data_IF_479909032354
#
_entry.id   IF_479909032354
#
_cell.length_a   1.000
_cell.length_b   1.000
_cell.length_c   1.000
_cell.angle_alpha   90.00
_cell.angle_beta   90.00
_cell.angle_gamma   90.00
#
_symmetry.space_group_name_H-M   'P 1'
#
loop_
_entity.id
_entity.type
_entity.pdbx_description
1 polymer ?
#
# COMPACT_ATOMS: atom_id res chain seq x y z
N UNK A 1 20.84 -6.93 -10.74
CA UNK A 1 20.54 -6.00 -9.64
C UNK A 1 19.17 -7.36 -9.00
N UNK A 2 19.65 -7.30 -7.27
CA UNK A 2 19.45 -7.93 -6.71
C UNK A 2 17.65 -7.26 -6.21
N UNK A 3 16.28 -7.94 -6.25
CA UNK A 3 14.93 -7.38 -5.87
C UNK A 3 15.71 -7.51 -4.36
N UNK A 4 15.90 -6.83 -3.50
CA UNK A 4 15.80 -6.85 -1.99
C UNK A 4 14.65 -6.28 -1.42
N UNK A 5 14.40 -6.58 -0.43
CA UNK A 5 13.34 -5.76 1.03
C UNK A 5 13.05 -4.74 0.82
N UNK A 6 13.89 -3.71 0.01
CA UNK A 6 13.84 -2.42 0.00
C UNK A 6 12.95 -1.90 -1.10
N UNK A 7 12.61 -2.63 -2.00
CA UNK A 7 11.82 -2.71 -3.46
C UNK A 7 10.42 -2.91 -3.23
N UNK A 8 10.36 -4.22 -2.10
CA UNK A 8 8.70 -3.90 -1.64
C UNK A 8 8.26 -2.91 -0.58
N UNK A 9 8.95 -2.72 0.25
CA UNK A 9 9.11 -1.49 0.96
C UNK A 9 8.80 -0.50 -0.26
N UNK A 10 9.24 -0.03 -1.29
CA UNK A 10 9.05 1.08 -1.34
C UNK A 10 7.62 1.18 -2.51
N UNK A 11 7.29 0.55 -3.17
CA UNK A 11 6.22 -0.13 -3.28
C UNK A 11 4.85 -0.25 -2.46
N UNK A 12 5.54 -0.74 -1.67
CA UNK A 12 3.87 -0.58 -0.36
C UNK A 12 3.93 0.90 -0.03
N UNK A 13 4.99 1.53 -0.10
CA UNK A 13 5.01 3.16 0.47
C UNK A 13 4.26 3.57 -0.56
N UNK A 14 3.99 3.70 -1.81
CA UNK A 14 3.79 4.57 -2.72
C UNK A 14 2.68 3.94 -2.97
N UNK A 15 1.93 2.58 -2.88
CA UNK A 15 0.49 2.45 -2.91
C UNK A 15 -0.11 3.16 -1.54
N UNK A 16 0.29 2.72 -0.55
CA UNK A 16 0.13 3.74 0.69
C UNK A 16 -0.32 5.09 0.47
N UNK A 17 0.57 5.83 0.46
CA UNK A 17 0.77 7.12 -0.50
C UNK A 17 -0.66 7.79 -1.53
N UNK A 18 -0.49 6.38 -2.48
CA UNK A 18 -1.58 6.66 -3.42
C UNK A 18 -2.82 6.51 -2.56
N UNK A 19 -3.01 5.19 -2.14
CA UNK A 19 -4.56 5.21 -1.18
C UNK A 19 -5.20 6.45 0.07
N UNK A 20 -3.98 6.88 0.44
CA UNK A 20 -4.15 8.04 1.43
C UNK A 20 -4.69 9.41 0.51
N UNK A 21 -3.50 9.63 -0.31
CA UNK A 21 -4.25 10.60 -1.30
C UNK A 21 -5.44 10.76 -2.10
N UNK A 22 -6.09 9.35 -2.32
CA UNK A 22 -7.49 8.68 -3.28
C UNK A 22 -8.59 9.19 -1.92
N UNK A 23 -8.28 9.06 -0.88
CA UNK A 23 -9.37 9.30 0.15
C UNK A 23 -9.32 10.91 0.22
N UNK A 24 -8.35 11.48 0.55
CA UNK A 24 -8.39 13.27 0.40
C UNK A 24 -8.56 13.85 -0.76
N UNK A 25 -8.72 13.29 -1.47
CA UNK A 25 -9.34 14.12 -3.25
C UNK A 25 -10.23 13.72 -3.10
N UNK A 26 -11.13 12.56 -3.16
CA UNK A 26 -12.05 11.96 -2.94
C UNK A 26 -13.18 11.94 -1.71
N UNK A 27 -13.54 13.32 -1.68
CA UNK A 27 -14.45 12.95 0.60
C UNK A 27 -15.57 12.98 -0.22
N UNK A 28 -16.00 12.92 -1.28
CA UNK A 28 -17.73 13.00 -1.72
C UNK A 28 -18.24 11.66 -2.23
N UNK A 29 -17.30 10.88 -2.86
CA UNK A 29 -17.46 9.66 -3.48
C UNK A 29 -17.30 8.48 -2.53
N UNK A 30 -18.20 7.77 -2.06
CA UNK A 30 -17.80 6.43 -0.68
C UNK A 30 -17.20 5.54 -1.73
N UNK A 31 -17.85 5.21 -2.69
CA UNK A 31 -17.12 4.45 -3.39
C UNK A 31 -15.86 4.62 -3.61
N UNK A 32 -15.19 5.77 -3.92
CA UNK A 32 -13.91 5.68 -4.02
C UNK A 32 -12.91 6.06 -2.69
N UNK A 33 -13.62 6.37 -1.92
CA UNK A 33 -12.84 6.15 -0.28
C UNK A 33 -12.93 4.84 -0.38
N UNK A 34 -13.95 3.67 -0.60
CA UNK A 34 -13.44 2.84 0.07
C UNK A 34 -12.61 1.72 -1.23
N UNK A 35 -12.57 1.93 -2.36
CA UNK A 35 -11.30 1.60 -3.17
C UNK A 35 -10.21 2.00 -2.75
N UNK A 36 -10.14 2.91 -2.15
CA UNK A 36 -9.02 3.71 -1.82
C UNK A 36 -8.44 3.07 -0.14
N UNK A 37 -9.50 2.53 0.54
CA UNK A 37 -9.48 1.87 1.78
C UNK A 37 -8.77 -0.21 1.60
N UNK A 38 -9.00 0.32 0.49
CA UNK A 38 -9.05 -1.51 -0.06
C UNK A 38 -7.55 -1.56 -0.72
N UNK A 39 -6.85 -0.57 -1.00
CA UNK A 39 -5.68 0.09 -1.96
C UNK A 39 -4.37 0.08 -0.73
N UNK A 40 -5.14 0.94 0.83
CA UNK A 40 -4.12 1.01 1.74
C UNK A 40 -4.06 -0.63 2.52
N UNK A 41 -5.46 -1.22 2.62
CA UNK A 41 -5.21 -2.71 3.12
C UNK A 41 -4.20 -3.54 2.35
N UNK A 42 -4.14 -3.51 1.03
CA UNK A 42 -3.21 -4.03 0.06
C UNK A 42 -1.88 -3.42 0.43
N UNK A 43 -1.13 -2.48 0.15
CA UNK A 43 -0.15 -1.92 0.52
C UNK A 43 0.45 -2.43 2.10
N UNK A 44 -0.16 -2.66 3.31
CA UNK A 44 0.15 -3.13 4.29
C UNK A 44 0.21 -4.59 4.30
N UNK A 45 -0.18 -5.22 3.02
CA UNK A 45 0.07 -6.84 3.69
C UNK A 45 0.59 -6.93 2.56
N UNK A 46 1.57 -6.39 1.57
CA UNK A 46 2.94 -6.30 0.63
C UNK A 46 3.64 -6.24 1.73
N UNK A 47 3.30 -5.08 2.80
CA UNK A 47 4.34 -5.00 3.57
C UNK A 47 4.69 -6.51 4.78
N UNK A 48 3.61 -7.09 4.90
CA UNK A 48 3.73 -7.95 6.09
C UNK A 48 4.15 -8.89 5.68
N UNK A 49 3.86 -9.79 4.03
CA UNK A 49 4.73 -10.72 3.68
C UNK A 49 6.41 -10.58 3.39
N UNK A 50 6.76 -8.96 2.61
CA UNK A 50 7.49 -8.80 2.75
C UNK A 50 8.85 -8.96 3.94
N UNK A 51 8.20 -8.35 5.13
CA UNK A 51 8.58 -8.57 6.25
C UNK A 51 9.02 -10.03 7.25
N UNK A 52 7.78 -11.04 6.56
CA UNK A 52 8.09 -12.45 6.65
C UNK A 52 8.69 -12.81 5.63
N UNK A 53 8.92 -12.85 4.48
CA UNK A 53 9.92 -13.04 3.99
C UNK A 53 11.36 -13.36 3.85
N UNK A 54 11.80 -12.08 5.18
CA UNK A 54 13.07 -11.57 5.11
C UNK A 54 13.65 -12.05 6.54
N UNK A 55 12.55 -11.74 7.68
CA UNK A 55 12.94 -12.06 9.05
C UNK A 55 11.96 -13.62 9.31
N UNK A 56 11.39 -14.34 8.65
CA UNK A 56 11.03 -15.78 8.66
C UNK A 56 12.31 -16.95 8.21
#
# INVERSE_FOLDING_TARGET
>A
MVVGIAHYLTVSAILFTLGVFGIFLNRKNVIVILMSVELILLAVNINFVAFSAALG
#
